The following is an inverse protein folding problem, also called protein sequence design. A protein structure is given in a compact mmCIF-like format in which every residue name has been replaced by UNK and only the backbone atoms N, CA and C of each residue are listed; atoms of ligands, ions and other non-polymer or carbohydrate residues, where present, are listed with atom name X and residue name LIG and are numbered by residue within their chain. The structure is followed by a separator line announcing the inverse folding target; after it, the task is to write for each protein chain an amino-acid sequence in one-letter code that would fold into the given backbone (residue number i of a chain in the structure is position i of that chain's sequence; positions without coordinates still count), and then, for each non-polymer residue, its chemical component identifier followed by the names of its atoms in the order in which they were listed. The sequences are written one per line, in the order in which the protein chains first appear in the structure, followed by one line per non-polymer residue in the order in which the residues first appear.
data_IF_362859573498
#
_entry.id   IF_362859573498
#
_cell.length_a   1.000
_cell.length_b   1.000
_cell.length_c   1.000
_cell.angle_alpha   90.00
_cell.angle_beta   90.00
_cell.angle_gamma   90.00
#
_symmetry.space_group_name_H-M   'P 1'
#
loop_
_entity.id
_entity.type
_entity.pdbx_description
1 polymer ?
#
# COMPACT_ATOMS: atom_id res chain seq x y z
N UNK A 1 17.00 15.40 5.84
CA UNK A 1 16.75 16.76 6.95
C UNK A 1 15.23 15.87 6.44
N UNK A 2 14.56 15.61 7.01
CA UNK A 2 12.75 15.40 6.75
C UNK A 2 11.64 16.75 6.63
N UNK A 3 10.77 16.52 6.16
CA UNK A 3 9.99 17.59 5.61
C UNK A 3 8.80 17.06 6.00
N UNK A 4 7.92 17.76 7.08
CA UNK A 4 6.31 17.00 7.50
C UNK A 4 5.36 18.25 6.64
N UNK A 5 4.43 18.14 5.81
CA UNK A 5 3.26 18.62 5.03
C UNK A 5 1.97 18.64 5.43
N UNK A 6 1.08 19.65 5.45
CA UNK A 6 -0.17 19.59 6.00
C UNK A 6 -1.11 20.45 5.12
N UNK A 7 -1.69 20.28 4.49
CA UNK A 7 -2.66 21.18 3.31
C UNK A 7 -3.65 21.29 3.90
N UNK A 8 -4.42 22.92 3.53
CA UNK A 8 -5.39 23.32 3.26
C UNK A 8 -6.56 23.91 2.03
N UNK A 9 -7.05 22.82 1.89
CA UNK A 9 -7.56 22.81 0.16
C UNK A 9 -9.39 22.90 0.47
N UNK A 10 -9.77 23.92 -1.15
CA UNK A 10 -10.74 23.66 -1.46
C UNK A 10 -11.32 22.46 -1.74
N UNK A 11 -13.00 22.40 -1.79
CA UNK A 11 -13.52 21.20 -2.82
C UNK A 11 -13.71 21.27 -3.92
N UNK A 12 -12.72 20.03 -4.82
CA UNK A 12 -11.87 20.81 -6.22
C UNK A 12 -10.67 20.31 -6.13
N UNK A 13 -9.78 20.22 -4.53
CA UNK A 13 -8.62 19.89 -4.42
C UNK A 13 -7.55 21.06 -4.86
N UNK A 14 -7.77 22.19 -4.66
CA UNK A 14 -7.30 23.51 -4.81
C UNK A 14 -6.92 23.56 -3.39
N UNK A 15 -5.31 24.09 -3.33
CA UNK A 15 -4.76 24.33 -2.04
C UNK A 15 -4.77 25.95 -1.96
N UNK A 16 -5.00 26.14 -0.91
CA UNK A 16 -5.16 27.68 -0.29
C UNK A 16 -3.74 27.86 0.83
N UNK A 17 -3.95 27.18 1.66
CA UNK A 17 -2.38 27.14 2.60
C UNK A 17 -2.27 25.48 2.92
N UNK A 18 -0.13 25.58 2.86
CA UNK A 18 0.20 24.29 2.88
C UNK A 18 1.12 24.95 4.43
N UNK A 19 0.75 24.52 5.38
CA UNK A 19 2.05 24.08 6.08
C UNK A 19 3.28 23.25 6.24
N UNK A 20 4.29 23.69 6.46
CA UNK A 20 5.72 22.70 6.50
C UNK A 20 6.67 22.70 7.95
N UNK A 21 7.06 21.83 8.20
CA UNK A 21 8.14 21.82 9.65
C UNK A 21 9.15 20.83 8.81
N UNK A 22 10.41 21.15 9.21
CA UNK A 22 11.69 20.42 9.47
C UNK A 22 11.92 19.59 10.34
N UNK A 23 11.51 20.31 11.64
CA UNK A 23 11.14 20.02 13.43
C UNK A 23 10.74 21.13 13.95
N UNK A 24 10.68 21.19 15.28
CA UNK A 24 9.87 21.46 16.19
C UNK A 24 9.92 23.61 15.95
N UNK A 25 11.46 23.94 15.36
CA UNK A 25 11.92 25.12 15.63
C UNK A 25 12.19 25.83 14.02
N UNK A 26 11.94 24.79 13.33
CA UNK A 26 12.18 25.32 11.66
C UNK A 26 10.86 24.85 10.65
N UNK A 27 10.13 25.70 11.11
CA UNK A 27 8.99 25.37 10.30
C UNK A 27 8.55 26.66 9.65
N UNK A 28 7.33 27.04 8.80
CA UNK A 28 6.71 27.64 7.84
C UNK A 28 5.41 27.57 7.23
N UNK A 29 4.18 28.49 6.56
CA UNK A 29 3.03 28.08 5.44
C UNK A 29 3.79 28.81 4.40
N UNK A 30 2.89 28.48 3.16
CA UNK A 30 3.26 28.90 2.08
C UNK A 30 1.22 29.29 1.77
N UNK A 31 0.84 30.51 1.26
CA UNK A 31 -0.30 31.17 1.53
C UNK A 31 -0.18 32.08 0.50
N UNK A 32 -1.60 32.39 -0.43
CA UNK A 32 -1.71 33.22 -0.77
C UNK A 32 -0.60 33.39 -1.93
N UNK A 33 0.11 34.69 -1.96
CA UNK A 33 1.30 35.07 -3.07
C UNK A 33 2.65 34.07 -2.91
N UNK A 34 2.50 33.70 -1.45
CA UNK A 34 3.90 32.58 -1.28
C UNK A 34 3.89 31.19 -1.45
N UNK A 35 2.25 30.51 -2.36
CA UNK A 35 1.69 29.47 -2.91
C UNK A 35 2.07 29.33 -3.70
N UNK A 36 3.25 29.05 -4.75
CA UNK A 36 3.63 28.72 -5.60
C UNK A 36 4.82 27.64 -6.06
N UNK A 37 4.81 27.50 -7.08
CA UNK A 37 5.18 26.25 -7.42
C UNK A 37 6.77 26.15 -7.35
N UNK A 38 7.85 27.58 -7.61
CA UNK A 38 8.79 27.59 -7.64
C UNK A 38 9.26 27.48 -5.82
N UNK A 39 8.67 28.25 -4.91
CA UNK A 39 8.60 28.09 -3.61
C UNK A 39 8.41 27.10 -2.89
N UNK A 40 7.71 26.05 -3.67
CA UNK A 40 7.42 24.80 -2.92
C UNK A 40 8.91 23.59 -3.74
N UNK A 41 8.93 23.93 -4.58
CA UNK A 41 10.47 23.38 -5.05
C UNK A 41 11.74 23.55 -4.73
N UNK A 42 11.71 25.11 -3.97
CA UNK A 42 12.54 24.90 -2.73
C UNK A 42 12.69 24.15 -1.73
N UNK A 43 11.49 24.16 -1.24
CA UNK A 43 10.80 23.49 -0.03
C UNK A 43 11.81 22.27 -0.08
N UNK A 44 11.52 21.58 -1.37
CA UNK A 44 11.59 19.75 -1.60
C UNK A 44 13.04 19.78 -2.47
N UNK A 45 13.69 20.37 -2.99
CA UNK A 45 15.19 20.41 -3.03
C UNK A 45 15.83 20.75 -1.79
N UNK A 46 15.56 21.29 -0.96
CA UNK A 46 16.07 21.15 0.58
C UNK A 46 15.98 20.17 1.37
N UNK A 47 15.18 18.90 1.08
CA UNK A 47 14.90 17.76 1.72
C UNK A 47 15.90 16.51 1.24
N UNK A 48 17.09 16.33 1.89
CA UNK A 48 17.38 15.30 2.04
C UNK A 48 16.97 13.90 3.17
N UNK A 49 15.58 13.84 3.59
CA UNK A 49 15.31 13.20 4.17
C UNK A 49 13.74 12.66 3.60
N UNK A 50 13.05 11.85 4.38
CA UNK A 50 11.31 12.00 4.39
C UNK A 50 10.75 12.72 4.22
N UNK A 51 10.19 12.13 3.72
CA UNK A 51 8.43 13.46 3.65
C UNK A 51 7.44 12.18 4.17
N UNK A 52 7.07 13.38 5.37
CA UNK A 52 5.66 13.01 6.29
C UNK A 52 4.62 13.72 5.93
N UNK A 53 3.39 13.47 6.20
CA UNK A 53 1.70 13.91 5.95
C UNK A 53 1.21 13.03 6.37
N UNK A 54 -0.36 13.56 7.21
CA UNK A 54 -1.35 12.32 7.84
C UNK A 54 -2.60 12.84 6.96
N UNK A 55 -2.65 11.94 5.97
CA UNK A 55 -3.76 11.52 5.26
C UNK A 55 -3.87 11.68 3.88
N UNK A 56 -4.67 11.82 2.93
CA UNK A 56 -4.52 11.95 1.98
C UNK A 56 -3.73 13.20 1.01
N UNK A 57 -3.35 14.11 1.92
CA UNK A 57 -2.78 15.44 1.48
C UNK A 57 -1.45 15.36 0.01
N UNK A 58 -0.99 14.35 0.28
CA UNK A 58 0.24 14.47 -0.24
C UNK A 58 -0.29 14.49 -2.25
N UNK A 59 -1.55 13.85 -2.57
CA UNK A 59 -2.10 13.17 -3.57
C UNK A 59 -2.76 14.46 -3.82
N UNK A 60 -2.94 15.31 -3.37
CA UNK A 60 -3.41 16.90 -3.38
C UNK A 60 -2.74 17.99 -3.39
N UNK A 61 -1.68 17.82 -3.29
CA UNK A 61 -0.06 18.50 -3.61
C UNK A 61 0.47 18.34 -4.63
N UNK A 62 0.53 17.32 -5.02
CA UNK A 62 0.79 16.76 -6.68
C UNK A 62 -0.03 17.49 -7.81
N UNK A 63 -1.12 17.33 -6.90
CA UNK A 63 -1.86 17.43 -8.38
C UNK A 63 -2.23 18.77 -9.10
N UNK A 64 -1.94 19.86 -7.60
CA UNK A 64 -2.29 21.49 -7.81
C UNK A 64 -0.92 21.70 -8.20
N UNK A 65 0.17 21.44 -7.81
CA UNK A 65 1.60 22.04 -8.27
C UNK A 65 1.99 21.34 -9.61
N UNK A 66 1.27 20.39 -10.31
CA UNK A 66 1.66 19.44 -11.05
C UNK A 66 2.93 18.63 -11.32
N UNK A 67 3.16 17.98 -9.85
CA UNK A 67 4.66 17.57 -9.48
C UNK A 67 4.60 15.95 -9.36
N UNK A 68 5.47 15.18 -9.41
CA UNK A 68 5.63 13.98 -8.97
C UNK A 68 6.77 13.78 -8.09
N UNK A 69 5.84 13.90 -6.79
CA UNK A 69 7.04 14.01 -5.47
C UNK A 69 6.89 12.86 -4.67
N UNK A 70 6.15 12.03 -5.29
CA UNK A 70 6.03 10.51 -4.88
C UNK A 70 7.37 9.37 -5.59
N UNK A 71 7.67 9.96 -6.63
CA UNK A 71 8.26 8.96 -7.40
C UNK A 71 9.96 9.53 -6.90
N UNK A 72 9.79 10.62 -6.89
CA UNK A 72 11.52 11.68 -6.47
C UNK A 72 11.88 11.63 -5.24
N UNK A 73 10.90 11.22 -4.66
CA UNK A 73 11.11 11.60 -2.53
C UNK A 73 10.68 9.94 -1.57
N UNK A 74 10.96 9.92 -0.53
CA UNK A 74 10.60 9.13 0.27
C UNK A 74 9.41 9.45 0.96
N UNK A 75 8.17 9.46 0.25
CA UNK A 75 6.94 9.68 1.06
C UNK A 75 6.33 8.71 1.84
N UNK A 76 6.23 9.43 3.20
CA UNK A 76 5.33 8.30 4.15
C UNK A 76 4.23 8.58 4.85
N UNK A 77 2.74 8.28 4.71
CA UNK A 77 1.69 8.33 5.59
C UNK A 77 1.81 8.32 6.80
N UNK A 78 2.11 8.65 7.89
CA UNK A 78 2.10 8.58 9.26
C UNK A 78 0.62 8.15 10.08
N UNK A 79 -0.26 8.66 9.45
CA UNK A 79 -1.59 7.69 9.64
C UNK A 79 -1.62 6.55 9.87
N UNK A 80 -1.12 5.93 8.64
CA UNK A 80 -0.88 4.35 8.59
C UNK A 80 0.07 4.33 10.03
N UNK A 81 1.33 4.31 9.74
CA UNK A 81 2.28 4.31 10.54
C UNK A 81 1.77 4.28 12.21
N UNK A 82 0.74 5.30 12.51
CA UNK A 82 -0.04 5.22 13.85
C UNK A 82 -0.92 4.14 14.06
N UNK A 83 -1.48 3.80 12.53
CA UNK A 83 -2.54 2.65 13.01
C UNK A 83 -1.93 1.29 13.23
N UNK A 84 -0.52 1.26 12.67
CA UNK A 84 0.05 -0.48 13.18
C UNK A 84 0.39 -0.28 14.18
N UNK A 85 1.13 0.91 14.96
CA UNK A 85 1.79 1.08 16.37
C UNK A 85 0.86 1.32 17.36
N UNK A 86 -0.47 1.25 16.88
CA UNK A 86 -1.13 2.43 18.09
C UNK A 86 -2.87 1.26 17.67
N UNK A 87 -2.89 0.00 17.89
CA UNK A 87 -4.46 -0.80 17.42
C UNK A 87 -4.92 -0.40 18.50
N UNK A 88 -6.21 -0.29 18.41
CA UNK A 88 -7.51 -0.69 19.21
C UNK A 88 -8.04 0.95 19.49
N UNK A 89 -7.60 2.18 19.04
CA UNK A 89 -7.66 3.58 19.21
C UNK A 89 -8.88 3.79 18.83
N UNK A 90 -10.32 4.34 19.22
CA UNK A 90 -11.20 4.64 18.99
C UNK A 90 -11.43 5.57 17.80
N UNK A 91 -10.39 6.62 17.50
CA UNK A 91 -10.46 7.78 16.18
C UNK A 91 -8.80 7.68 16.46
N UNK A 92 -8.25 7.79 14.90
CA UNK A 92 -6.78 8.15 14.49
C UNK A 92 -6.88 9.01 13.82
N UNK A 93 -7.75 10.34 14.43
CA UNK A 93 -7.54 11.94 14.38
C UNK A 93 -6.30 12.41 14.63
N UNK A 94 -5.51 13.39 14.26
CA UNK A 94 -4.15 14.08 14.75
C UNK A 94 -4.24 14.39 15.74
N UNK A 95 -5.67 14.80 16.26
CA UNK A 95 -5.94 15.59 17.56
C UNK A 95 -6.27 14.82 18.64
N UNK A 96 -6.67 13.45 18.08
CA UNK A 96 -7.26 12.66 19.25
C UNK A 96 -5.54 12.04 19.65
N UNK A 97 -4.78 11.35 19.17
CA UNK A 97 -3.62 10.96 18.86
C UNK A 97 -2.79 11.96 19.99
N UNK A 98 -2.41 13.61 19.57
CA UNK A 98 -1.87 14.68 20.67
C UNK A 98 -2.52 14.79 22.00
N UNK A 99 -3.27 14.38 22.00
CA UNK A 99 -4.27 13.93 22.82
C UNK A 99 -3.87 13.14 23.73
N UNK A 100 -3.65 12.08 23.52
CA UNK A 100 -3.29 10.58 24.09
C UNK A 100 -1.75 10.97 24.38
N UNK A 101 -0.45 11.49 23.89
CA UNK A 101 0.48 12.24 24.09
C UNK A 101 0.81 13.25 24.51
N UNK A 102 -0.31 13.93 25.21
CA UNK A 102 -0.40 15.28 26.26
C UNK A 102 0.50 16.67 25.64
N UNK A 103 -0.06 16.32 23.89
CA UNK A 103 0.89 17.63 23.26
C UNK A 103 -0.32 18.65 23.25
N UNK A 104 -0.24 20.10 23.38
CA UNK A 104 -1.11 21.00 23.66
C UNK A 104 -1.32 21.53 22.63
N UNK A 105 -2.43 21.50 21.87
CA UNK A 105 -2.87 22.61 21.27
C UNK A 105 -3.52 24.17 21.66
N UNK A 106 -2.90 25.36 21.12
CA UNK A 106 -3.71 25.89 21.98
C UNK A 106 -5.61 26.32 21.50
N UNK A 107 -5.67 25.17 20.75
CA UNK A 107 -7.52 24.98 20.60
C UNK A 107 -7.54 23.78 20.43
N UNK A 108 -8.12 23.12 20.79
CA UNK A 108 -8.65 21.50 21.05
C UNK A 108 -9.52 21.76 20.33
N UNK A 109 -10.20 22.12 19.55
CA UNK A 109 -11.10 21.96 18.33
C UNK A 109 -11.62 23.19 17.50
N UNK A 110 -10.76 23.41 16.61
CA UNK A 110 -11.25 24.19 15.42
C UNK A 110 -12.08 23.30 14.57
N UNK A 111 -11.40 22.21 14.31
CA UNK A 111 -11.68 21.77 13.11
C UNK A 111 -13.21 20.54 13.63
N UNK A 112 -14.31 21.53 13.73
CA UNK A 112 -15.80 20.45 13.67
C UNK A 112 -16.22 20.06 12.50
N UNK A 113 -16.32 20.91 11.24
CA UNK A 113 -16.05 20.78 9.89
C UNK A 113 -15.16 21.18 8.92
N UNK A 114 -14.75 20.66 7.50
CA UNK A 114 -13.72 21.43 6.85
C UNK A 114 -14.64 22.79 6.15
N UNK A 115 -16.12 23.13 5.81
CA UNK A 115 -16.41 23.86 5.92
C UNK A 115 -16.56 25.10 6.48
N UNK A 116 -16.42 24.66 8.02
CA UNK A 116 -15.69 26.36 8.75
C UNK A 116 -14.68 26.77 8.26
N UNK A 117 -13.84 26.14 8.17
CA UNK A 117 -12.46 26.33 7.93
C UNK A 117 -12.40 27.41 6.20
N UNK A 118 -13.17 26.76 5.32
CA UNK A 118 -13.16 27.76 3.96
C UNK A 118 -13.42 28.68 4.31
N UNK A 119 -15.15 29.02 5.42
CA UNK A 119 -15.16 30.63 5.59
C UNK A 119 -14.82 31.18 6.40
N UNK A 120 -14.05 30.73 7.30
CA UNK A 120 -12.79 31.56 8.46
C UNK A 120 -11.82 31.65 6.78
N UNK A 121 -11.09 31.11 6.43
CA UNK A 121 -9.89 31.89 5.02
C UNK A 121 -10.77 32.92 4.97
N UNK A 122 -11.74 32.61 4.27
CA UNK A 122 -12.23 33.84 3.70
C UNK A 122 -12.24 35.61 4.88
N UNK A 123 -12.11 35.52 5.80
CA UNK A 123 -12.49 36.34 6.28
C UNK A 123 -10.91 36.72 7.29
N UNK A 124 -10.57 37.94 7.26
CA UNK A 124 -9.40 38.53 6.99
C UNK A 124 -9.13 38.34 9.03
N UNK A 125 -9.95 38.78 10.01
CA UNK A 125 -9.91 38.96 11.11
C UNK A 125 -9.93 37.11 11.89
N UNK A 126 -10.43 36.09 11.10
CA UNK A 126 -10.63 34.65 11.51
C UNK A 126 -9.33 34.08 10.93
N UNK A 127 -9.12 34.64 9.47
CA UNK A 127 -7.40 33.83 8.91
C UNK A 127 -6.59 33.55 10.03
N UNK A 128 -6.10 34.21 10.64
CA UNK A 128 -5.10 34.11 11.69
C UNK A 128 -5.37 32.73 12.48
N UNK A 129 -6.61 32.55 12.21
CA UNK A 129 -6.56 31.05 13.06
C UNK A 129 -6.38 29.80 12.59
N UNK A 130 -6.80 29.87 10.94
CA UNK A 130 -6.53 28.65 10.25
C UNK A 130 -4.87 28.69 10.24
N UNK A 131 -4.14 30.18 9.82
CA UNK A 131 -2.94 29.50 9.76
C UNK A 131 -2.21 29.13 11.10
N UNK A 132 -2.76 29.33 12.58
CA UNK A 132 -2.24 28.99 13.60
C UNK A 132 -2.33 27.55 13.76
N UNK A 133 -3.98 27.02 13.27
CA UNK A 133 -3.98 25.86 13.36
C UNK A 133 -3.69 24.83 12.30
N UNK A 134 -2.89 25.07 11.21
CA UNK A 134 -2.39 24.08 10.44
C UNK A 134 -0.62 24.23 10.41
N UNK A 135 -0.39 25.44 11.47
CA UNK A 135 1.13 25.52 11.66
C UNK A 135 1.06 24.61 13.06
N UNK A 136 -0.06 24.62 13.70
CA UNK A 136 -0.01 23.78 15.27
C UNK A 136 0.22 22.39 14.36
N UNK A 137 -0.58 22.00 13.28
CA UNK A 137 -0.86 20.31 12.54
C UNK A 137 0.51 19.73 12.20
N UNK A 138 1.56 20.86 11.84
CA UNK A 138 2.87 19.80 11.08
C UNK A 138 3.79 20.20 12.36
N UNK A 139 3.93 20.89 13.15
CA UNK A 139 5.01 20.66 14.48
C UNK A 139 4.46 19.79 15.19
N UNK A 140 3.55 19.76 15.64
CA UNK A 140 2.53 18.35 16.41
C UNK A 140 2.98 17.25 15.61
N UNK A 141 2.62 17.17 14.58
CA UNK A 141 3.06 15.81 13.80
C UNK A 141 4.47 15.50 13.51
N UNK A 142 5.73 16.58 13.76
CA UNK A 142 6.90 16.38 13.85
C UNK A 142 7.35 15.52 15.60
N UNK A 143 6.57 16.52 16.53
CA UNK A 143 6.56 15.54 17.55
C UNK A 143 6.17 14.61 18.05
N UNK A 144 4.88 14.02 17.35
CA UNK A 144 4.61 12.62 17.42
C UNK A 144 5.45 11.39 17.02
N UNK A 145 5.65 12.20 15.54
CA UNK A 145 7.07 11.00 14.65
C UNK A 145 8.06 10.60 15.61
N UNK A 146 8.51 11.83 16.15
CA UNK A 146 9.91 11.55 17.37
C UNK A 146 9.31 10.23 18.55
N UNK A 147 8.00 10.70 19.30
CA UNK A 147 7.82 10.31 20.28
C UNK A 147 7.43 8.54 20.04
N UNK A 148 6.45 8.61 19.26
CA UNK A 148 5.88 7.52 18.62
C UNK A 148 7.10 6.35 18.13
N UNK A 149 7.91 7.05 17.27
CA UNK A 149 8.99 6.13 16.97
C UNK A 149 10.10 5.56 17.51
N UNK A 150 10.52 6.56 18.62
CA UNK A 150 11.18 6.17 20.02
C UNK A 150 10.41 5.26 20.79
N UNK A 151 8.67 5.63 21.11
CA UNK A 151 8.60 4.27 21.76
C UNK A 151 7.96 3.05 21.62
N UNK A 152 7.82 2.75 20.01
CA UNK A 152 7.75 1.62 19.40
C UNK A 152 8.90 0.90 18.13
N UNK A 153 10.36 1.50 18.81
CA UNK A 153 11.62 1.59 18.02
C UNK A 153 10.91 1.02 16.52
N UNK A 154 10.40 1.75 15.68
CA UNK A 154 9.82 2.30 14.37
C UNK A 154 11.17 1.90 13.09
N UNK A 155 11.57 1.12 12.71
CA UNK A 155 13.08 0.91 11.96
C UNK A 155 12.54 1.49 10.24
N UNK A 156 14.06 1.62 9.71
CA UNK A 156 13.70 2.28 8.53
C UNK A 156 13.49 1.08 7.52
N UNK A 157 13.67 0.39 7.46
CA UNK A 157 13.10 -0.99 6.71
C UNK A 157 11.64 -0.81 6.87
N UNK A 158 11.03 -0.75 8.24
CA UNK A 158 9.48 -0.28 7.96
C UNK A 158 8.99 0.64 7.36
N UNK A 159 9.93 1.67 7.37
CA UNK A 159 9.77 2.73 6.84
C UNK A 159 9.57 2.80 4.81
N UNK A 160 10.40 1.73 4.67
CA UNK A 160 10.50 1.57 3.22
C UNK A 160 9.29 0.55 2.58
N UNK A 161 8.86 0.04 3.24
CA UNK A 161 7.27 -0.67 2.68
C UNK A 161 6.37 -0.16 3.34
N UNK A 162 6.27 1.11 3.89
CA UNK A 162 4.72 1.62 3.68
C UNK A 162 4.99 3.06 2.93
N UNK A 163 6.26 3.07 2.20
CA UNK A 163 6.83 4.43 1.11
C UNK A 163 5.65 4.05 0.01
N UNK A 164 4.69 5.41 -0.31
CA UNK A 164 3.72 5.75 -1.35
C UNK A 164 4.58 5.85 -2.09
N UNK A 165 3.47 5.16 -3.43
CA UNK A 165 4.22 4.74 -4.80
C UNK A 165 4.36 6.28 -5.71
N UNK A 166 5.08 6.51 -6.60
CA UNK A 166 4.89 7.53 -7.69
C UNK A 166 4.35 7.29 -8.59
N UNK A 167 4.12 8.24 -9.51
CA UNK A 167 3.03 8.42 -11.04
C UNK A 167 3.83 7.39 -11.92
N UNK A 168 5.55 7.21 -11.84
CA UNK A 168 6.06 6.46 -12.98
C UNK A 168 6.55 5.57 -12.18
N UNK A 169 5.99 5.08 -11.09
CA UNK A 169 6.34 3.87 -10.35
C UNK A 169 5.03 2.99 -11.59
N UNK A 170 6.09 2.47 -12.11
CA UNK A 170 4.52 1.13 -12.75
C UNK A 170 3.79 0.54 -12.07
N UNK A 171 2.99 0.73 -12.32
CA UNK A 171 1.40 0.63 -11.67
C UNK A 171 1.81 -0.68 -11.11
N UNK A 172 1.73 -0.43 -9.45
CA UNK A 172 2.26 -1.82 -8.60
C UNK A 172 0.62 -2.01 -8.39
N UNK A 173 -0.07 -2.19 -8.70
CA UNK A 173 -1.59 -2.95 -8.61
C UNK A 173 -0.98 -3.91 -8.51
N UNK A 174 -0.55 -4.21 -7.35
CA UNK A 174 -1.08 -5.57 -6.58
C UNK A 174 -2.35 -5.60 -6.00
N UNK A 175 -2.69 -5.86 -7.23
CA UNK A 175 -4.30 -6.36 -6.66
C UNK A 175 -4.59 -7.72 -5.99
N UNK A 176 -4.01 -7.70 -4.92
CA UNK A 176 -4.38 -9.42 -4.43
C UNK A 176 -5.50 -9.48 -3.99
N UNK A 177 -5.40 -10.56 -5.15
CA UNK A 177 -7.08 -10.80 -5.65
C UNK A 177 -7.03 -12.35 -4.81
N UNK A 178 -7.02 -11.98 -3.24
CA UNK A 178 -7.13 -13.84 -2.94
C UNK A 178 -8.89 -13.75 -2.97
N UNK A 179 -9.05 -15.08 -3.48
CA UNK A 179 -10.12 -15.75 -3.36
C UNK A 179 -10.27 -16.11 -2.00
N UNK A 180 -9.31 -16.14 -1.16
CA UNK A 180 -9.36 -16.73 0.30
C UNK A 180 -7.88 -16.91 0.90
N UNK A 181 -8.27 -16.99 2.42
CA UNK A 181 -7.24 -16.98 3.44
C UNK A 181 -6.68 -18.74 3.38
N UNK A 182 -5.44 -19.15 3.38
CA UNK A 182 -5.32 -20.47 3.58
C UNK A 182 -4.25 -20.62 4.79
N UNK A 183 -5.24 -21.55 6.12
CA UNK A 183 -4.78 -21.92 6.79
C UNK A 183 -3.63 -23.05 6.74
N UNK A 184 -2.18 -22.77 7.10
CA UNK A 184 -1.11 -24.05 6.91
C UNK A 184 -0.85 -23.90 8.80
N UNK A 185 -1.76 -25.25 9.65
CA UNK A 185 -1.24 -25.40 10.72
C UNK A 185 -1.72 -26.44 11.56
N UNK A 186 -3.10 -26.54 12.09
CA UNK A 186 -3.37 -27.13 12.87
C UNK A 186 -5.12 -27.67 12.72
N UNK A 187 -5.60 -27.88 11.08
CA UNK A 187 -6.41 -28.46 10.62
C UNK A 187 -6.71 -29.60 9.38
N UNK A 188 -5.66 -29.54 9.10
CA UNK A 188 -5.30 -31.43 8.62
C UNK A 188 -5.20 -31.94 10.05
N UNK A 189 -6.38 -32.74 10.79
CA UNK A 189 -6.75 -33.31 11.60
C UNK A 189 -5.63 -34.23 12.12
N UNK A 190 -4.61 -33.57 13.19
CA UNK A 190 -3.53 -34.68 13.63
C UNK A 190 -4.90 -35.50 14.26
N UNK A 191 -4.60 -36.58 14.15
CA UNK A 191 -4.81 -37.74 15.28
C UNK A 191 -4.42 -37.84 16.41
N UNK A 192 -4.34 -36.62 17.13
CA UNK A 192 -4.14 -36.61 18.77
C UNK A 192 -5.31 -36.77 19.46
N UNK A 193 -5.17 -37.87 20.28
CA UNK A 193 -6.81 -37.87 20.86
C UNK A 193 -8.08 -38.11 20.96
N UNK A 194 -8.37 -38.50 19.52
CA UNK A 194 -9.72 -38.98 18.85
C UNK A 194 -10.63 -38.12 18.79
N UNK A 195 -10.63 -36.76 18.89
CA UNK A 195 -11.50 -35.76 18.60
C UNK A 195 -10.77 -35.25 17.29
N UNK A 196 -12.04 -35.50 16.27
CA UNK A 196 -11.88 -34.58 15.10
C UNK A 196 -12.41 -32.91 15.36
N UNK A 197 -11.25 -31.99 14.91
CA UNK A 197 -12.28 -30.25 15.12
C UNK A 197 -12.61 -30.12 13.25
N UNK A 198 -13.98 -30.01 13.79
CA UNK A 198 -14.68 -30.43 12.76
C UNK A 198 -14.99 -29.62 11.14
N UNK A 199 -14.45 -28.82 11.15
CA UNK A 199 -14.48 -28.03 9.22
C UNK A 199 -12.81 -27.77 9.58
N UNK A 200 -12.57 -28.19 7.77
CA UNK A 200 -11.55 -27.86 7.45
C UNK A 200 -11.70 -26.71 6.63
N UNK A 201 -10.76 -25.74 6.76
CA UNK A 201 -11.00 -24.21 5.60
C UNK A 201 -10.86 -24.71 3.89
N UNK A 202 -12.06 -24.97 3.68
CA UNK A 202 -12.39 -25.58 2.04
C UNK A 202 -11.06 -25.06 1.24
N UNK A 203 -10.86 -23.83 1.53
CA UNK A 203 -9.33 -23.45 0.47
C UNK A 203 -8.47 -24.15 0.54
N UNK A 204 -7.98 -24.68 2.00
CA UNK A 204 -6.81 -25.38 2.01
C UNK A 204 -6.85 -26.62 1.84
N UNK A 205 -8.35 -27.20 1.91
CA UNK A 205 -8.72 -28.37 1.41
C UNK A 205 -8.57 -28.25 -0.52
N UNK A 206 -8.90 -27.49 -1.45
CA UNK A 206 -8.87 -27.14 -2.82
C UNK A 206 -7.38 -27.54 -3.08
N UNK A 207 -6.64 -26.49 -2.46
CA UNK A 207 -5.11 -26.17 -2.48
C UNK A 207 -4.19 -27.96 -2.34
N UNK A 208 -4.55 -28.49 -1.29
CA UNK A 208 -3.66 -29.61 -1.05
C UNK A 208 -4.56 -30.54 -1.85
N UNK A 209 -5.99 -31.05 -1.92
CA UNK A 209 -6.84 -32.26 -2.93
C UNK A 209 -5.74 -31.97 -4.30
N UNK A 210 -5.89 -30.51 -4.81
CA UNK A 210 -5.09 -30.38 -5.85
C UNK A 210 -3.73 -30.49 -6.24
N UNK A 211 -2.46 -29.97 -5.08
CA UNK A 211 -1.54 -30.11 -5.35
C UNK A 211 -0.83 -31.20 -5.04
N UNK A 212 -1.51 -32.06 -4.12
CA UNK A 212 -0.41 -33.73 -3.56
C UNK A 212 -1.41 -34.53 -3.67
N UNK A 213 -2.87 -34.23 -4.39
CA UNK A 213 -3.26 -35.63 -4.85
C UNK A 213 -4.13 -35.42 -6.33
N UNK A 214 -3.43 -34.64 -7.01
CA UNK A 214 -3.90 -34.25 -8.23
C UNK A 214 -5.62 -34.04 -8.40
N UNK A 215 -6.32 -33.67 -7.48
CA UNK A 215 -7.78 -33.94 -7.86
C UNK A 215 -8.18 -32.60 -8.74
N UNK A 216 -8.57 -33.51 -9.90
CA UNK A 216 -9.41 -32.51 -10.61
C UNK A 216 -10.41 -31.47 -10.13
N UNK A 217 -11.29 -31.91 -9.72
CA UNK A 217 -12.57 -31.27 -9.08
C UNK A 217 -12.23 -30.36 -8.61
N UNK A 218 -11.55 -30.29 -7.48
CA UNK A 218 -10.57 -29.13 -7.11
C UNK A 218 -9.77 -27.95 -7.53
N UNK A 219 -9.21 -28.18 -8.82
CA UNK A 219 -8.40 -27.86 -9.29
C UNK A 219 -9.20 -27.25 -10.31
N UNK A 220 -10.26 -27.34 -11.21
CA UNK A 220 -11.06 -26.70 -11.38
C UNK A 220 -12.27 -25.83 -10.45
N UNK A 221 -12.40 -26.04 -9.74
CA UNK A 221 -13.18 -24.98 -8.55
C UNK A 221 -12.38 -23.97 -8.31
N UNK A 222 -10.80 -23.94 -8.34
CA UNK A 222 -9.80 -23.31 -8.25
C UNK A 222 -10.01 -22.01 -9.23
N UNK A 223 -9.80 -23.00 -10.66
CA UNK A 223 -9.80 -21.83 -11.59
C UNK A 223 -11.03 -20.71 -11.73
N UNK A 224 -12.28 -21.59 -11.15
CA UNK A 224 -13.34 -20.87 -11.53
C UNK A 224 -13.43 -19.55 -10.84
N UNK A 225 -12.78 -19.70 -9.61
CA UNK A 225 -13.07 -18.99 -8.62
C UNK A 225 -11.82 -17.76 -8.62
N UNK A 226 -10.43 -18.05 -9.35
CA UNK A 226 -9.80 -17.15 -9.71
C UNK A 226 -9.80 -16.31 -11.43
N UNK A 227 -10.73 -17.15 -11.51
CA UNK A 227 -11.08 -16.13 -13.36
C UNK A 227 -12.43 -15.22 -13.07
N UNK A 228 -13.32 -15.48 -12.02
CA UNK A 228 -14.19 -14.75 -11.72
C UNK A 228 -13.73 -13.55 -11.28
N UNK A 229 -12.45 -13.42 -10.11
CA UNK A 229 -11.93 -12.85 -9.31
C UNK A 229 -11.46 -11.61 -10.57
N UNK A 230 -10.85 -11.96 -11.92
CA UNK A 230 -9.93 -10.96 -12.84
C UNK A 230 -10.93 -10.48 -13.46
N UNK A 231 -12.81 -11.27 -13.79
CA UNK A 231 -13.60 -10.54 -14.67
C UNK A 231 -13.47 -9.15 -14.91
N UNK A 232 -13.73 -8.80 -15.83
CA UNK A 232 -13.73 -7.38 -16.32
C UNK A 232 -12.22 -6.86 -16.16
N UNK A 233 -11.34 -7.47 -15.85
CA UNK A 233 -9.78 -6.74 -16.18
C UNK A 233 -9.55 -7.01 -17.35
N UNK A 234 -8.33 -6.24 -18.67
CA UNK A 234 -8.14 -6.83 -19.14
C UNK A 234 -6.14 -6.63 -19.18
N UNK A 235 -5.52 -7.98 -19.73
CA UNK A 235 -4.57 -8.45 -19.96
C UNK A 235 -4.04 -8.66 -20.76
N UNK A 236 -3.15 -8.86 -21.11
CA UNK A 236 -2.23 -9.52 -22.51
C UNK A 236 -1.65 -10.59 -22.24
N UNK A 237 -1.89 -10.75 -21.35
CA UNK A 237 -0.57 -12.25 -20.71
C UNK A 237 -1.03 -12.85 -19.28
N UNK A 238 -1.20 -13.69 -19.46
CA UNK A 238 -1.30 -14.41 -18.54
C UNK A 238 0.10 -15.49 -18.22
N UNK A 239 1.07 -15.41 -16.85
CA UNK A 239 2.29 -16.12 -16.86
C UNK A 239 1.88 -16.83 -15.45
N UNK A 240 3.18 -17.48 -14.59
CA UNK A 240 2.64 -18.28 -13.29
C UNK A 240 4.20 -18.13 -12.80
N UNK A 241 4.45 -18.22 -11.61
CA UNK A 241 5.61 -18.14 -10.54
C UNK A 241 5.95 -19.46 -11.07
N UNK A 242 7.75 -19.60 -11.48
CA UNK A 242 8.56 -21.19 -11.44
C UNK A 242 8.63 -21.53 -10.36
N UNK A 243 8.22 -22.76 -9.60
CA UNK A 243 8.57 -23.56 -8.87
C UNK A 243 9.70 -24.66 -9.30
N UNK A 244 10.42 -25.12 -8.02
CA UNK A 244 11.61 -25.99 -8.52
C UNK A 244 10.75 -27.18 -7.86
N UNK A 245 10.27 -27.53 -6.40
CA UNK A 245 9.80 -28.34 -5.76
C UNK A 245 8.93 -29.23 -5.63
N UNK A 246 7.65 -29.09 -6.92
CA UNK A 246 6.71 -29.99 -6.77
C UNK A 246 6.33 -30.78 -7.99
N UNK A 247 5.84 -32.50 -8.06
CA UNK A 247 5.89 -32.82 -9.23
C UNK A 247 4.38 -32.61 -9.54
N UNK A 248 3.28 -31.56 -9.05
CA UNK A 248 2.25 -30.87 -9.30
C UNK A 248 2.72 -29.19 -9.12
N UNK A 249 2.89 -29.08 -10.81
CA UNK A 249 3.33 -27.39 -10.25
C UNK A 249 1.83 -26.76 -10.74
N UNK A 250 1.31 -26.61 -9.49
CA UNK A 250 0.12 -25.88 -9.60
C UNK A 250 -0.57 -24.73 -9.84
N UNK A 251 0.40 -23.41 -9.68
CA UNK A 251 0.69 -22.54 -10.34
C UNK A 251 0.36 -22.27 -12.05
N UNK A 252 1.08 -23.21 -12.86
CA UNK A 252 1.21 -23.15 -13.92
C UNK A 252 -0.64 -23.81 -14.92
N UNK A 253 -1.07 -25.30 -13.74
CA UNK A 253 -2.32 -25.28 -13.97
C UNK A 253 -3.03 -25.02 -14.06
N UNK A 254 -3.21 -23.59 -12.83
CA UNK A 254 -4.21 -22.18 -12.64
C UNK A 254 -4.03 -21.47 -13.54
N UNK A 255 -2.62 -21.10 -14.27
CA UNK A 255 -2.90 -20.55 -15.02
C UNK A 255 -2.94 -20.45 -16.44
N UNK A 256 -2.72 -21.92 -17.00
CA UNK A 256 -3.52 -22.37 -17.84
C UNK A 256 -5.02 -22.68 -17.98
N UNK A 257 -5.34 -23.19 -16.68
CA UNK A 257 -6.82 -22.79 -17.40
C UNK A 257 -7.59 -21.63 -16.78
N UNK A 258 -7.16 -20.95 -16.06
CA UNK A 258 -7.69 -19.03 -15.90
C UNK A 258 -7.35 -18.97 -17.27
N UNK A 259 -6.74 -18.63 -18.57
CA UNK A 259 -5.91 -18.44 -19.87
C UNK A 259 -7.13 -18.81 -20.34
N UNK A 260 -7.58 -19.96 -20.37
CA UNK A 260 -8.65 -20.93 -21.29
C UNK A 260 -9.38 -20.32 -20.73
N UNK A 261 -10.33 -20.28 -19.83
CA UNK A 261 -11.28 -19.69 -19.42
C UNK A 261 -12.08 -17.94 -19.47
N UNK A 262 -10.40 -17.88 -19.31
CA UNK A 262 -11.15 -16.00 -19.57
C UNK A 262 -10.27 -15.67 -21.25
N UNK A 263 -9.80 -16.37 -22.17
CA UNK A 263 -9.45 -16.07 -23.51
C UNK A 263 -8.04 -15.47 -23.43
N UNK A 264 -7.19 -15.05 -22.38
CA UNK A 264 -6.21 -14.31 -22.31
C UNK A 264 -5.21 -15.74 -22.88
N UNK A 265 -3.99 -15.14 -23.49
CA UNK A 265 -2.90 -16.23 -23.54
C UNK A 265 -2.09 -16.43 -22.39
N UNK A 266 -1.77 -17.72 -22.47
CA UNK A 266 -0.79 -18.41 -21.68
C UNK A 266 0.79 -18.10 -22.09
N UNK A 267 1.27 -17.75 -21.40
CA UNK A 267 2.94 -17.97 -21.61
C UNK A 267 3.82 -17.98 -20.63
N UNK A 268 5.02 -19.40 -20.61
CA UNK A 268 6.00 -19.25 -19.50
C UNK A 268 6.83 -18.60 -19.65
N UNK A 269 6.67 -17.55 -19.24
CA UNK A 269 8.29 -16.33 -18.80
C UNK A 269 9.07 -16.33 -18.04
N UNK A 270 8.52 -17.27 -16.94
CA UNK A 270 9.79 -17.10 -15.79
C UNK A 270 10.47 -18.39 -15.97
N UNK A 271 11.48 -18.32 -16.09
CA UNK A 271 12.82 -19.41 -15.82
C UNK A 271 13.84 -19.33 -14.45
N UNK A 272 14.53 -20.15 -14.75
CA UNK A 272 15.70 -20.07 -13.24
C UNK A 272 15.07 -19.87 -11.87
N UNK A 273 14.15 -20.20 -11.32
CA UNK A 273 13.41 -19.76 -10.37
C UNK A 273 13.06 -18.23 -9.94
N UNK A 274 12.26 -17.64 -11.27
CA UNK A 274 11.95 -16.78 -10.58
C UNK A 274 12.84 -15.34 -11.61
N UNK A 275 14.13 -15.83 -11.28
CA UNK A 275 15.13 -15.04 -11.53
C UNK A 275 15.32 -14.64 -12.61
N UNK A 276 15.13 -15.08 -13.77
CA UNK A 276 14.98 -14.80 -15.48
C UNK A 276 13.57 -14.59 -15.88
N UNK A 277 13.21 -13.67 -16.43
CA UNK A 277 12.18 -13.39 -17.43
C UNK A 277 12.25 -13.20 -18.79
N UNK A 278 11.38 -13.37 -19.87
CA UNK A 278 11.31 -13.31 -20.92
C UNK A 278 11.09 -11.93 -21.30
N UNK A 279 11.81 -11.24 -22.13
CA UNK A 279 11.68 -10.17 -23.07
C UNK A 279 9.91 -9.90 -23.87
N UNK A 280 9.20 -11.56 -23.86
CA UNK A 280 8.41 -11.53 -24.50
C UNK A 280 6.55 -10.32 -23.68
N UNK A 281 6.85 -10.36 -22.30
CA UNK A 281 6.18 -9.02 -21.41
C UNK A 281 6.44 -7.67 -21.81
N UNK A 282 7.47 -7.49 -22.34
CA UNK A 282 8.03 -5.82 -22.89
C UNK A 282 6.71 -5.59 -23.68
N UNK A 283 6.20 -4.02 -22.89
CA UNK A 283 5.07 -3.29 -23.33
C UNK A 283 3.66 -4.04 -23.16
N UNK A 284 3.43 -4.91 -22.35
CA UNK A 284 2.16 -5.74 -22.02
C UNK A 284 1.35 -5.53 -20.66
N UNK A 285 0.30 -5.49 -20.49
CA UNK A 285 -0.03 -6.15 -19.31
C UNK A 285 0.06 -6.99 -18.87
N UNK A 286 0.63 -8.09 -17.90
CA UNK A 286 1.01 -9.09 -17.11
C UNK A 286 -0.04 -9.76 -15.91
N UNK A 287 -0.81 -10.68 -15.72
CA UNK A 287 -1.26 -11.50 -14.79
C UNK A 287 -0.33 -12.53 -14.55
N UNK A 288 0.27 -12.49 -13.04
CA UNK A 288 1.23 -13.43 -12.58
C UNK A 288 0.04 -14.41 -11.71
N UNK A 289 0.74 -15.65 -12.64
CA UNK A 289 0.01 -16.88 -11.05
C UNK A 289 0.46 -17.46 -10.27
N UNK A 290 0.02 -17.63 -8.49
CA UNK A 290 0.72 -18.26 -8.00
C UNK A 290 -0.01 -19.25 -7.46
N UNK A 291 0.29 -20.25 -6.55
CA UNK A 291 -1.13 -21.59 -5.44
C UNK A 291 -0.94 -20.32 -4.14
N UNK A 292 -0.15 -20.41 -3.38
CA UNK A 292 -0.11 -19.79 -2.30
C UNK A 292 1.07 -18.91 -2.23
N UNK A 293 0.74 -17.53 -1.47
CA UNK A 293 1.60 -17.35 -0.76
C UNK A 293 2.40 -17.09 0.81
N UNK A 294 3.72 -17.55 1.15
CA UNK A 294 4.50 -17.83 2.17
C UNK A 294 4.96 -16.36 2.91
N UNK A 295 6.13 -16.29 2.63
CA UNK A 295 6.54 -14.87 2.90
C UNK A 295 6.34 -14.10 1.76
N UNK A 296 6.21 -14.41 0.60
CA UNK A 296 6.08 -13.31 -0.43
C UNK A 296 7.49 -13.16 -1.01
N UNK A 297 8.43 -13.98 -0.57
CA UNK A 297 9.65 -14.03 -1.53
C UNK A 297 9.36 -14.38 -3.41
N UNK A 298 8.67 -15.48 -3.00
CA UNK A 298 8.79 -15.86 -4.76
C UNK A 298 8.23 -14.87 -5.72
N UNK A 299 6.79 -14.33 -4.92
CA UNK A 299 6.17 -13.53 -5.76
C UNK A 299 6.91 -11.67 -5.93
N UNK A 300 7.64 -11.59 -4.77
CA UNK A 300 8.75 -10.23 -5.20
C UNK A 300 9.79 -11.08 -6.03
N UNK A 301 9.93 -11.47 -5.84
CA UNK A 301 11.18 -11.96 -6.92
C UNK A 301 10.90 -12.14 -8.68
N UNK A 302 9.66 -12.86 -8.65
CA UNK A 302 8.90 -12.63 -9.78
C UNK A 302 8.51 -11.30 -10.29
N UNK A 303 7.96 -10.35 -9.90
CA UNK A 303 7.52 -9.33 -10.02
C UNK A 303 8.82 -8.37 -10.62
N UNK A 304 10.06 -8.48 -9.58
CA UNK A 304 11.14 -7.80 -9.82
C UNK A 304 11.76 -8.18 -11.20
N UNK A 305 12.19 -9.35 -11.27
CA UNK A 305 12.23 -10.04 -12.70
C UNK A 305 11.43 -9.74 -13.82
N UNK A 306 10.32 -9.31 -13.94
CA UNK A 306 9.18 -8.97 -14.69
C UNK A 306 9.60 -7.67 -14.90
N UNK A 307 9.79 -6.72 -14.25
CA UNK A 307 9.90 -5.49 -14.19
C UNK A 307 11.18 -5.12 -15.07
N UNK A 308 12.08 -5.83 -14.80
CA UNK A 308 13.26 -5.33 -15.88
C UNK A 308 13.25 -5.73 -17.42
N UNK A 309 12.17 -6.31 -17.78
CA UNK A 309 11.48 -6.59 -18.77
C UNK A 309 10.49 -4.97 -19.61
N UNK A 310 10.22 -4.16 -18.49
CA UNK A 310 9.71 -3.23 -18.30
C UNK A 310 8.03 -3.49 -19.53
N UNK A 311 7.25 -4.20 -18.86
CA UNK A 311 5.72 -4.41 -18.91
C UNK A 311 4.96 -2.91 -19.04
N UNK A 312 4.12 -2.80 -19.35
CA UNK A 312 3.07 -1.69 -19.66
C UNK A 312 2.32 -1.84 -18.11
N UNK A 313 2.23 -3.17 -17.78
CA UNK A 313 1.42 -3.47 -15.85
C UNK A 313 1.74 -4.35 -15.31
N UNK A 314 1.58 -4.57 -14.27
CA UNK A 314 1.50 -6.18 -13.65
C UNK A 314 0.75 -6.51 -12.56
N UNK A 315 0.33 -7.23 -12.65
CA UNK A 315 -0.57 -8.07 -11.21
C UNK A 315 -0.59 -9.44 -11.42
N UNK A 316 -0.52 -9.28 -9.73
CA UNK A 316 -0.20 -10.78 -9.02
C UNK A 316 -1.29 -11.32 -8.40
N UNK A 317 -1.59 -12.74 -8.79
CA UNK A 317 -2.71 -13.13 -8.04
C UNK A 317 -2.78 -14.39 -7.52
N UNK A 318 -2.55 -14.91 -6.21
CA UNK A 318 -2.77 -16.27 -5.37
C UNK A 318 -3.45 -16.61 -5.62
N UNK A 319 -3.94 -18.09 -5.22
CA UNK A 319 -5.26 -18.57 -4.72
C UNK A 319 -5.18 -18.72 -2.99
N UNK A 320 -4.24 -18.69 -2.43
CA UNK A 320 -4.19 -18.56 -0.82
C UNK A 320 -2.91 -17.15 -0.43
N UNK A 321 -3.22 -17.49 0.66
CA UNK A 321 -2.14 -16.50 1.87
C UNK A 321 -1.94 -17.04 2.67
N UNK A 322 -0.80 -17.97 3.39
CA UNK A 322 -0.68 -18.30 4.33
C UNK A 322 -0.46 -17.63 5.81
N UNK A 323 -1.52 -17.79 6.69
CA UNK A 323 -1.23 -17.20 8.27
C UNK A 323 -0.26 -16.52 8.87
N UNK A 324 0.86 -17.78 8.52
CA UNK A 324 2.60 -17.05 9.08
C UNK A 324 2.82 -16.51 8.41
N UNK A 325 2.05 -15.58 7.78
CA UNK A 325 2.28 -13.80 7.43
C UNK A 325 2.57 -12.91 8.68
N UNK A 326 3.35 -13.50 9.77
CA UNK A 326 4.28 -12.76 10.17
C UNK A 326 4.64 -11.49 10.10
N UNK A 327 4.22 -10.23 10.20
CA UNK A 327 5.23 -9.09 10.39
C UNK A 327 5.62 -9.36 11.87
#
# INVERSE_FOLDING_TARGET
MDLYLDGEWFIGGEIFLLGWSRDTRQFGQLYDDSLTEERFQELLDDTTGKIYFYGPDIGIIEKFFQMDIRSNYHCVNLLKVFKDNLPGLDSYKLANIEKLYNLKRNRQEYKANIFSIFRDWRKPQVKSLVLQYNREDVINMAKLKHIIFTQFDVEEEYLLQVKLAGVYEINKDYVYLLPCDVYRGRSYGKYEHGKINDDPNITAQLVVSAKFYNDKVSLYRMIILMADVIKGKQYDLITCVNNRDSIFHLAKALATGIAAKTKIPFKDVMSNHNTSCSADVKGKSVLIIDDVIYKGTTMKLAIDTCLKQKPTSISFLAFGKSQRFAY
#
